data_IF_503955420412
#
_entry.id   IF_503955420412
#
_cell.length_a   1.000
_cell.length_b   1.000
_cell.length_c   1.000
_cell.angle_alpha   90.00
_cell.angle_beta   90.00
_cell.angle_gamma   90.00
#
_symmetry.space_group_name_H-M   'P 1'
#
loop_
_entity.id
_entity.type
_entity.pdbx_description
1 polymer ?
#
# COMPACT_ATOMS: atom_id res chain seq x y z
N UNK A 1 29.25 11.04 4.72
CA UNK A 1 28.45 9.88 4.06
C UNK A 1 27.28 9.90 5.41
N UNK A 2 26.40 10.87 5.41
CA UNK A 2 25.06 10.80 6.59
C UNK A 2 24.48 9.43 6.30
N UNK A 3 24.67 8.29 6.60
CA UNK A 3 23.63 7.18 6.74
C UNK A 3 22.31 7.69 7.73
N UNK A 4 21.51 8.34 7.02
CA UNK A 4 20.28 8.60 7.75
C UNK A 4 19.45 7.12 7.69
N UNK A 5 19.43 6.70 9.21
CA UNK A 5 18.83 5.74 9.41
C UNK A 5 17.42 5.40 8.60
N UNK A 6 17.15 4.30 8.18
CA UNK A 6 15.94 3.89 7.36
C UNK A 6 14.67 4.22 8.25
N UNK A 7 13.73 5.10 8.13
CA UNK A 7 12.34 4.98 8.40
C UNK A 7 11.49 3.19 8.27
N UNK A 8 11.73 2.94 9.18
CA UNK A 8 10.76 1.74 9.10
C UNK A 8 9.58 1.50 10.06
N UNK A 9 8.54 1.06 9.25
CA UNK A 9 6.81 1.17 9.84
C UNK A 9 6.69 -0.20 10.20
N UNK A 10 6.55 -1.24 11.06
CA UNK A 10 5.92 -2.39 11.41
C UNK A 10 4.93 -2.31 12.40
N UNK A 11 3.75 -2.68 11.77
CA UNK A 11 2.44 -3.05 13.12
C UNK A 11 1.58 -3.97 12.90
N UNK A 12 1.37 -4.30 13.79
CA UNK A 12 0.39 -5.37 13.39
C UNK A 12 -0.61 -4.70 13.80
N UNK A 13 -2.10 -5.18 12.47
CA UNK A 13 -3.54 -4.34 11.85
C UNK A 13 -4.26 -5.65 12.64
N UNK A 14 -5.90 -5.07 12.48
CA UNK A 14 -6.81 -6.05 12.79
C UNK A 14 -6.47 -7.58 12.30
N UNK A 15 -6.09 -8.10 11.24
CA UNK A 15 -5.37 -9.41 11.04
C UNK A 15 -4.36 -9.44 9.95
N UNK A 16 -3.03 -9.73 10.70
CA UNK A 16 -1.87 -10.00 9.56
C UNK A 16 -0.79 -8.79 10.66
N UNK A 17 0.36 -8.55 9.80
CA UNK A 17 1.17 -7.66 10.36
C UNK A 17 1.43 -6.44 8.48
N UNK A 18 2.05 -5.60 8.40
CA UNK A 18 2.23 -4.55 7.47
C UNK A 18 3.40 -4.09 7.49
N UNK A 19 4.44 -4.21 6.99
CA UNK A 19 5.79 -3.28 7.03
C UNK A 19 6.18 -2.65 5.46
N UNK A 20 6.42 -1.37 6.07
CA UNK A 20 6.77 -0.18 4.90
C UNK A 20 7.98 0.70 5.09
N UNK A 21 8.44 0.71 4.32
CA UNK A 21 9.96 1.83 3.91
C UNK A 21 10.14 2.03 3.14
N UNK A 22 10.93 3.19 3.04
CA UNK A 22 11.48 4.06 1.52
C UNK A 22 12.59 3.04 1.38
N UNK A 23 12.46 2.51 -0.17
CA UNK A 23 13.70 1.34 -0.85
C UNK A 23 13.81 1.93 -2.07
N UNK A 24 15.36 2.90 -1.84
CA UNK A 24 15.57 4.07 -2.67
C UNK A 24 15.20 4.55 -3.18
N UNK A 25 14.23 4.73 -4.85
CA UNK A 25 13.29 5.50 -5.32
C UNK A 25 11.99 5.10 -5.06
N UNK A 26 11.72 3.70 -4.69
CA UNK A 26 10.52 3.23 -4.27
C UNK A 26 10.24 2.76 -3.12
N UNK A 27 9.11 2.57 -2.63
CA UNK A 27 8.08 1.77 -1.33
C UNK A 27 8.25 0.64 -1.41
N UNK A 28 8.94 -0.12 -0.53
CA UNK A 28 8.49 -1.30 0.12
C UNK A 28 7.49 -1.48 1.16
N UNK A 29 6.74 -2.38 0.35
CA UNK A 29 5.30 -3.08 0.89
C UNK A 29 5.63 -4.56 1.28
N UNK A 30 5.56 -5.13 2.68
CA UNK A 30 5.32 -6.49 2.58
C UNK A 30 4.40 -6.58 3.57
N UNK A 31 3.64 -7.85 3.18
CA UNK A 31 2.41 -8.13 3.73
C UNK A 31 2.48 -10.01 4.55
N UNK A 32 2.36 -9.96 5.68
CA UNK A 32 2.29 -11.21 6.54
C UNK A 32 1.49 -11.68 6.97
N UNK A 33 0.42 -12.51 6.56
CA UNK A 33 -0.87 -12.61 6.48
C UNK A 33 -1.07 -13.37 7.92
N UNK A 34 -0.13 -14.04 8.76
CA UNK A 34 -0.40 -14.82 9.43
C UNK A 34 -1.20 -15.95 9.69
N UNK A 35 -1.28 -16.70 8.17
CA UNK A 35 -1.79 -17.86 7.73
C UNK A 35 -2.96 -17.70 7.44
N UNK A 36 -3.46 -16.28 7.50
CA UNK A 36 -4.96 -16.02 6.46
C UNK A 36 -4.28 -15.70 5.19
N UNK A 37 -6.15 -15.45 4.65
CA UNK A 37 -6.02 -15.23 3.15
C UNK A 37 -5.27 -13.55 2.61
N UNK A 38 -5.52 -12.93 3.87
CA UNK A 38 -5.60 -11.85 3.63
C UNK A 38 -5.24 -10.73 4.74
N UNK A 39 -4.64 -9.78 5.14
CA UNK A 39 -4.76 -8.69 5.61
C UNK A 39 -5.58 -7.76 6.31
N UNK A 40 -6.30 -7.72 7.20
CA UNK A 40 -7.49 -6.80 7.78
C UNK A 40 -7.01 -5.26 8.32
N UNK A 41 -7.12 -4.37 8.12
CA UNK A 41 -7.23 -3.51 8.50
C UNK A 41 -8.29 -2.42 8.97
N UNK A 42 -8.47 -2.02 10.03
CA UNK A 42 -9.55 -1.28 10.66
C UNK A 42 -9.39 0.04 10.04
N UNK A 43 -10.51 0.85 10.54
CA UNK A 43 -10.32 2.24 10.10
C UNK A 43 -8.92 2.80 10.39
N UNK A 44 -8.67 2.70 11.26
CA UNK A 44 -7.03 3.47 12.06
C UNK A 44 -6.32 2.68 11.41
N UNK A 45 -6.26 1.36 10.75
CA UNK A 45 -4.93 1.23 10.24
C UNK A 45 -5.19 1.35 9.18
N UNK A 46 -6.03 2.08 8.51
CA UNK A 46 -6.49 2.42 6.90
C UNK A 46 -5.70 3.91 7.05
N UNK A 47 -6.21 4.51 7.54
CA UNK A 47 -5.82 5.76 7.99
C UNK A 47 -3.97 6.13 8.09
N UNK A 48 -3.72 5.35 9.20
CA UNK A 48 -2.09 5.02 9.24
C UNK A 48 -1.56 4.83 8.27
N UNK A 49 -1.89 3.59 7.34
CA UNK A 49 -1.52 3.23 6.12
C UNK A 49 -1.38 3.90 5.13
N UNK A 50 -2.63 4.97 5.03
CA UNK A 50 -2.74 6.28 4.18
C UNK A 50 -1.29 7.50 4.45
N UNK A 51 -1.26 7.50 5.34
CA UNK A 51 -0.38 9.28 6.26
C UNK A 51 0.70 8.13 6.00
N UNK A 52 1.10 6.77 6.36
CA UNK A 52 2.65 6.14 5.99
C UNK A 52 3.37 6.34 4.47
N UNK A 53 2.08 6.07 3.87
CA UNK A 53 2.56 6.00 2.02
C UNK A 53 2.90 7.06 1.56
N UNK A 54 1.90 7.93 2.19
CA UNK A 54 1.72 9.85 1.41
C UNK A 54 3.21 10.08 1.80
N UNK A 55 3.60 10.15 3.46
CA UNK A 55 5.13 10.09 4.00
C UNK A 55 6.25 9.72 3.17
N UNK A 56 6.07 8.32 2.74
CA UNK A 56 7.32 7.56 2.04
C UNK A 56 7.52 8.31 0.52
N UNK A 57 5.90 8.75 0.00
CA UNK A 57 5.79 8.99 -1.54
C UNK A 57 6.24 10.14 -1.79
N UNK A 58 5.96 11.36 -0.78
CA UNK A 58 6.61 12.34 -0.40
C UNK A 58 8.34 12.68 -0.65
N UNK A 59 8.78 11.83 0.26
CA UNK A 59 10.30 11.70 0.21
C UNK A 59 10.88 11.30 -0.85
N UNK A 60 10.52 10.28 -1.68
CA UNK A 60 10.88 9.76 -2.98
C UNK A 60 10.97 10.47 -4.22
N UNK A 61 9.47 11.82 -3.54
CA UNK A 61 9.51 12.52 -4.97
C UNK A 61 10.19 13.72 -5.02
N UNK A 62 10.66 14.32 -4.02
CA UNK A 62 11.32 15.31 -3.01
C UNK A 62 12.83 14.72 -3.00
N UNK A 63 12.98 13.90 -3.47
CA UNK A 63 14.39 13.38 -3.99
C UNK A 63 14.87 14.25 -5.00
N UNK A 64 15.82 15.21 -5.08
CA UNK A 64 16.48 15.35 -6.36
C UNK A 64 17.30 14.79 -7.47
N UNK A 65 17.50 13.49 -7.29
CA UNK A 65 18.35 12.65 -7.87
C UNK A 65 17.09 11.51 -8.62
N UNK A 66 15.76 11.43 -8.08
CA UNK A 66 14.85 10.78 -8.52
C UNK A 66 14.21 11.73 -9.89
N UNK A 67 14.32 10.20 -10.61
CA UNK A 67 13.73 10.47 -11.95
C UNK A 67 12.19 10.22 -12.21
N UNK A 68 11.73 11.83 -12.25
CA UNK A 68 9.95 11.33 -12.04
C UNK A 68 9.91 10.84 -13.06
N UNK A 69 9.03 9.35 -13.24
CA UNK A 69 8.24 8.98 -14.22
C UNK A 69 6.72 9.67 -14.56
N UNK A 70 6.87 10.00 -15.78
CA UNK A 70 5.18 10.60 -16.08
C UNK A 70 4.14 9.51 -15.51
N UNK A 71 3.27 10.04 -15.55
CA UNK A 71 2.00 9.05 -15.07
C UNK A 71 1.34 9.09 -16.44
N UNK A 72 0.76 7.55 -17.00
CA UNK A 72 0.89 7.12 -17.69
C UNK A 72 -0.77 6.73 -17.78
N UNK A 73 -1.74 7.11 -16.98
CA UNK A 73 -3.28 6.86 -16.79
C UNK A 73 -3.46 5.64 -15.95
N UNK A 74 -4.42 5.28 -15.68
CA UNK A 74 -4.68 4.34 -14.73
C UNK A 74 -3.94 2.91 -14.39
N UNK A 75 -3.05 2.43 -13.09
CA UNK A 75 -2.51 1.07 -13.03
C UNK A 75 -3.45 0.27 -12.75
N UNK A 76 -4.43 0.68 -11.69
CA UNK A 76 -5.10 0.01 -11.47
C UNK A 76 -6.10 -0.99 -12.09
N UNK A 77 -6.66 -2.42 -11.98
CA UNK A 77 -8.01 -2.72 -12.70
C UNK A 77 -8.81 -3.17 -11.56
N UNK A 78 -10.17 -3.49 -12.19
CA UNK A 78 -11.02 -4.03 -10.92
C UNK A 78 -11.96 -5.52 -11.67
N UNK A 79 -11.60 -6.30 -10.53
CA UNK A 79 -12.22 -7.83 -11.00
C UNK A 79 -13.08 -8.15 -9.51
N UNK A 80 -14.62 -8.57 -9.82
CA UNK A 80 -15.23 -8.94 -8.74
C UNK A 80 -15.36 -8.24 -7.20
N UNK A 81 -15.36 -6.53 -7.62
CA UNK A 81 -15.86 -5.76 -6.35
C UNK A 81 -14.17 -5.76 -5.82
N UNK A 82 -13.28 -6.15 -5.81
CA UNK A 82 -11.59 -5.74 -5.70
C UNK A 82 -10.96 -4.84 -6.38
N UNK A 83 -9.93 -4.15 -6.22
CA UNK A 83 -9.13 -3.38 -7.24
C UNK A 83 -8.04 -4.11 -6.98
N UNK A 84 -7.22 -4.17 -8.33
CA UNK A 84 -5.85 -4.89 -8.03
C UNK A 84 -4.84 -4.35 -8.97
N UNK A 85 -3.48 -4.15 -8.74
CA UNK A 85 -2.61 -3.25 -9.41
C UNK A 85 -1.30 -4.95 -10.34
N UNK A 86 -1.12 -5.22 -11.24
CA UNK A 86 -0.25 -5.98 -11.43
C UNK A 86 1.44 -5.82 -12.18
N UNK A 87 1.84 -6.11 -10.93
CA UNK A 87 2.73 -5.25 -10.60
C UNK A 87 4.60 -6.68 -10.95
N UNK A 88 4.02 -7.20 -12.13
CA UNK A 88 4.63 -8.67 -12.52
C UNK A 88 4.47 -9.49 -12.16
N UNK A 89 5.47 -10.17 -11.33
CA UNK A 89 5.82 -11.38 -10.63
C UNK A 89 4.40 -11.21 -9.16
N UNK A 90 3.97 -10.39 -8.89
CA UNK A 90 3.57 -10.10 -7.92
C UNK A 90 1.72 -9.13 -8.42
N UNK A 91 0.62 -9.70 -7.83
CA UNK A 91 -0.70 -8.83 -7.75
C UNK A 91 -0.84 -8.20 -6.79
N UNK A 92 -1.19 -7.11 -6.00
CA UNK A 92 -1.93 -6.12 -5.49
C UNK A 92 -3.07 -5.72 -5.34
N UNK A 93 -4.48 -6.68 -4.48
CA UNK A 93 -5.45 -6.33 -4.23
C UNK A 93 -5.97 -5.47 -2.84
N UNK A 94 -6.96 -5.03 -3.15
CA UNK A 94 -7.82 -3.98 -1.94
C UNK A 94 -9.27 -4.35 -2.09
N UNK A 95 -9.69 -3.99 -1.36
CA UNK A 95 -10.66 -4.22 -1.05
C UNK A 95 -11.46 -3.62 -0.03
N UNK A 96 -13.13 -3.88 -0.08
CA UNK A 96 -13.81 -3.11 1.45
C UNK A 96 -14.25 -4.65 1.85
N UNK A 97 -13.94 -5.76 2.88
CA UNK A 97 -15.10 -6.70 3.44
C UNK A 97 -15.90 -6.27 4.58
N UNK A 98 -17.32 -6.59 4.34
CA UNK A 98 -18.12 -5.74 4.88
C UNK A 98 -18.85 -6.41 6.08
N UNK A 99 -18.52 -8.09 5.67
CA UNK A 99 -18.68 -8.77 6.86
C UNK A 99 -17.50 -8.13 8.09
N UNK A 100 -16.61 -8.00 8.01
CA UNK A 100 -15.10 -7.88 8.89
C UNK A 100 -15.05 -6.10 9.19
N UNK A 101 -16.40 -5.59 8.49
CA UNK A 101 -16.23 -3.92 8.63
C UNK A 101 -14.59 -3.88 8.49
N UNK A 102 -13.56 -3.90 7.58
CA UNK A 102 -12.60 -4.23 7.76
C UNK A 102 -12.18 -3.63 5.67
N UNK A 103 -10.97 -2.97 5.61
CA UNK A 103 -10.34 -2.87 4.38
C UNK A 103 -9.55 -3.93 4.02
N UNK A 104 -9.61 -4.76 3.41
CA UNK A 104 -8.81 -5.75 2.86
C UNK A 104 -7.26 -5.70 2.43
N UNK A 105 -6.64 -6.37 2.09
CA UNK A 105 -5.17 -5.52 1.44
C UNK A 105 -4.62 -7.15 1.22
N UNK A 106 -4.55 -7.57 0.21
CA UNK A 106 -3.78 -9.39 -0.12
C UNK A 106 -2.87 -9.26 -1.54
N UNK A 107 -2.35 -10.09 -1.69
CA UNK A 107 -1.28 -10.46 -2.66
C UNK A 107 -1.62 -11.57 -3.35
N UNK A 108 -1.05 -11.99 -4.40
CA UNK A 108 -0.89 -12.98 -5.40
C UNK A 108 0.63 -13.00 -5.56
N UNK A 109 1.39 -14.27 -5.21
CA UNK A 109 2.91 -14.05 -6.05
C UNK A 109 3.98 -13.27 -4.81
N UNK A 110 4.70 -12.97 -4.45
CA UNK A 110 5.90 -12.30 -3.14
C UNK A 110 4.54 -11.39 -2.90
N UNK A 111 5.42 -11.64 -1.58
CA UNK A 111 4.46 -11.20 -0.25
C UNK A 111 5.19 -9.91 0.02
N UNK A 112 6.62 -9.43 -0.94
CA UNK A 112 7.18 -7.98 -1.15
C UNK A 112 6.95 -7.56 -2.44
N UNK A 113 6.43 -6.12 -1.70
CA UNK A 113 5.90 -5.62 -3.08
C UNK A 113 6.35 -4.23 -2.83
N UNK A 114 7.61 -3.65 -4.62
CA UNK A 114 8.43 -2.53 -4.66
C UNK A 114 7.12 -1.60 -5.50
N UNK A 115 6.63 -0.60 -4.48
CA UNK A 115 5.66 0.40 -5.47
C UNK A 115 6.42 1.60 -5.76
N UNK A 116 6.33 1.89 -6.75
CA UNK A 116 6.60 3.77 -7.62
C UNK A 116 5.89 4.90 -7.24
N UNK A 117 6.16 5.47 -7.01
CA UNK A 117 5.34 6.59 -6.85
C UNK A 117 3.72 6.21 -7.35
N UNK A 118 3.97 6.21 -8.80
CA UNK A 118 2.83 6.77 -9.26
C UNK A 118 1.61 5.41 -8.80
N UNK A 119 2.00 4.32 -8.97
CA UNK A 119 1.31 3.26 -7.51
C UNK A 119 1.12 3.59 -6.75
N UNK A 120 2.08 4.23 -5.74
CA UNK A 120 1.87 4.73 -4.45
C UNK A 120 0.65 6.20 -4.13
N UNK A 121 0.47 6.55 -5.46
CA UNK A 121 -0.69 7.53 -5.28
C UNK A 121 -1.94 7.08 -5.52
N UNK A 122 -2.24 5.87 -6.54
CA UNK A 122 -3.77 5.44 -6.88
C UNK A 122 -3.87 4.66 -5.73
N UNK A 123 -3.07 3.88 -5.03
CA UNK A 123 -3.22 3.02 -3.52
C UNK A 123 -3.79 4.34 -2.56
N UNK A 124 -3.42 5.17 -2.21
CA UNK A 124 -3.71 6.37 -1.34
C UNK A 124 -5.04 6.57 -1.64
N UNK A 125 -5.21 6.74 -3.10
CA UNK A 125 -6.51 7.22 -3.38
C UNK A 125 -7.72 5.99 -3.70
N UNK A 126 -7.47 4.85 -3.85
CA UNK A 126 -8.19 3.76 -3.47
C UNK A 126 -8.72 3.55 -1.78
N UNK A 127 -7.83 3.41 -1.40
CA UNK A 127 -7.77 3.06 0.09
C UNK A 127 -8.60 4.22 0.74
N UNK A 128 -8.29 5.65 0.66
CA UNK A 128 -9.29 6.51 1.00
C UNK A 128 -10.94 6.69 0.31
N UNK A 129 -10.81 5.88 -1.36
CA UNK A 129 -12.08 5.73 -1.62
C UNK A 129 -12.67 4.91 -0.84
N UNK A 130 -12.12 3.82 -0.23
CA UNK A 130 -13.05 2.29 0.46
C UNK A 130 -13.17 2.66 1.63
N UNK A 131 -11.88 3.83 2.48
CA UNK A 131 -12.14 4.31 3.52
C UNK A 131 -13.39 5.20 4.39
N UNK A 132 -14.04 5.83 3.13
CA UNK A 132 -15.76 6.47 3.44
C UNK A 132 -16.32 5.29 3.65
N UNK A 133 -16.18 4.28 3.14
CA UNK A 133 -17.32 2.87 4.08
C UNK A 133 -17.57 2.29 5.11
N UNK A 134 -16.40 3.26 6.45
CA UNK A 134 -16.20 3.39 7.60
C UNK A 134 -17.76 3.90 7.94
N UNK A 135 -18.39 5.25 7.47
CA UNK A 135 -19.40 5.65 7.68
C UNK A 135 -19.42 7.07 8.02
N UNK A 136 -18.72 7.87 6.72
CA UNK A 136 -19.05 9.19 6.39
C UNK A 136 -20.67 9.32 5.36
#
# INVERSE_FOLDING_TARGET
>A
MHNQEQQVYKWLVKRGCLLLFKDGDKIHLELDQENSESCLLTQEDTESLIAILTSLAETVWHNPDYIKEPYLGQFYRTENDLVYWDLGETKLYIGFNVNEYALTINYSGNAVVKISVNYAVELIQIMTHYGKRFGI
#
